data_IF_751122534565
#
_entry.id   IF_751122534565
#
_cell.length_a   1.000
_cell.length_b   1.000
_cell.length_c   1.000
_cell.angle_alpha   90.00
_cell.angle_beta   90.00
_cell.angle_gamma   90.00
#
_symmetry.space_group_name_H-M   'P 1'
#
loop_
_entity.id
_entity.type
_entity.pdbx_description
1 polymer ?
#
# COMPACT_ATOMS: atom_id res chain seq x y z
N UNK A 1 -25.12 -0.74 -6.14
CA UNK A 1 -23.99 -1.72 -6.26
C UNK A 1 -23.65 -0.69 -7.49
N UNK A 2 -22.90 0.49 -7.34
CA UNK A 2 -22.28 1.40 -8.13
C UNK A 2 -21.01 0.75 -8.96
N UNK A 3 -21.72 0.28 -10.48
CA UNK A 3 -20.94 -0.35 -11.16
C UNK A 3 -19.75 0.99 -11.59
N UNK A 4 -18.67 -0.09 -11.61
CA UNK A 4 -16.96 1.34 -12.12
C UNK A 4 -17.07 0.92 -13.29
N UNK A 5 -16.76 2.23 -13.86
CA UNK A 5 -16.61 2.15 -15.47
C UNK A 5 -15.65 1.91 -15.88
N UNK A 6 -15.13 1.96 -17.10
CA UNK A 6 -13.87 1.17 -17.69
C UNK A 6 -12.30 1.65 -16.88
N UNK A 7 -12.44 3.37 -16.91
CA UNK A 7 -11.06 3.43 -16.58
C UNK A 7 -10.74 3.11 -14.71
N UNK A 8 -11.69 2.98 -13.99
CA UNK A 8 -11.95 2.36 -12.75
C UNK A 8 -11.48 0.74 -13.02
N UNK A 9 -11.89 0.36 -13.90
CA UNK A 9 -11.57 -1.29 -13.89
C UNK A 9 -10.13 -1.59 -14.75
N UNK A 10 -10.02 -0.91 -15.35
CA UNK A 10 -8.71 -0.20 -15.79
C UNK A 10 -7.35 -0.22 -15.13
N UNK A 11 -7.95 0.74 -14.03
CA UNK A 11 -6.56 1.02 -12.60
C UNK A 11 -6.89 0.00 -11.77
N UNK A 12 -7.67 -0.54 -11.53
CA UNK A 12 -7.89 -2.03 -10.35
C UNK A 12 -7.32 -2.98 -11.07
N UNK A 13 -6.98 -3.07 -12.14
CA UNK A 13 -6.43 -4.50 -13.11
C UNK A 13 -4.86 -4.22 -13.07
N UNK A 14 -4.56 -2.79 -13.15
CA UNK A 14 -2.97 -2.76 -12.96
C UNK A 14 -2.49 -2.67 -12.02
N UNK A 15 -3.06 -2.04 -10.61
CA UNK A 15 -2.58 -1.80 -9.36
C UNK A 15 -2.88 -3.00 -8.19
N UNK A 16 -3.99 -4.13 -8.44
CA UNK A 16 -4.22 -4.79 -7.79
C UNK A 16 -4.55 -6.10 -8.40
N UNK A 17 -4.07 -6.47 -9.88
CA UNK A 17 -4.65 -7.97 -10.51
C UNK A 17 -5.90 -8.20 -10.98
N UNK A 18 -7.11 -7.14 -10.01
CA UNK A 18 -8.44 -7.84 -10.28
C UNK A 18 -9.63 -6.92 -10.56
N UNK A 19 -10.50 -7.11 -11.17
CA UNK A 19 -11.81 -6.50 -11.84
C UNK A 19 -12.68 -5.95 -11.13
N UNK A 20 -12.87 -6.26 -9.47
CA UNK A 20 -13.55 -5.98 -8.38
C UNK A 20 -13.29 -6.96 -7.43
N UNK A 21 -14.46 -7.33 -6.62
CA UNK A 21 -14.18 -8.53 -5.15
C UNK A 21 -14.13 -9.43 -5.72
N UNK A 22 -13.16 -10.28 -4.76
CA UNK A 22 -12.87 -11.92 -5.46
C UNK A 22 -13.68 -12.43 -4.52
N UNK A 23 -14.27 -13.46 -4.55
CA UNK A 23 -14.67 -14.57 -3.45
C UNK A 23 -13.97 -14.78 -2.82
N UNK A 24 -14.07 -15.00 -1.30
CA UNK A 24 -13.30 -15.67 -0.46
C UNK A 24 -11.89 -15.15 -0.26
N UNK A 25 -11.66 -13.48 -0.42
CA UNK A 25 -10.84 -12.74 0.12
C UNK A 25 -11.51 -11.83 0.91
N UNK A 26 -11.06 -11.15 2.07
CA UNK A 26 -11.04 -9.76 2.67
C UNK A 26 -11.29 -8.38 1.37
N UNK A 27 -11.68 -7.50 1.44
CA UNK A 27 -11.86 -6.38 0.72
C UNK A 27 -12.52 -5.22 0.86
N UNK A 28 -11.48 -4.20 0.52
CA UNK A 28 -12.18 -2.63 0.87
C UNK A 28 -11.58 -2.19 -0.41
N UNK A 29 -12.47 -1.42 -1.56
CA UNK A 29 -12.25 -0.85 -2.28
C UNK A 29 -12.78 0.66 -1.84
N UNK A 30 -11.31 1.68 -2.38
CA UNK A 30 -11.81 3.23 -1.97
C UNK A 30 -11.51 4.05 -3.37
N UNK A 31 -12.52 4.50 -3.82
CA UNK A 31 -12.61 5.44 -4.98
C UNK A 31 -12.99 6.88 -4.88
N UNK A 32 -12.80 7.94 -5.40
CA UNK A 32 -12.18 9.33 -5.08
C UNK A 32 -12.03 9.78 -3.59
N UNK A 33 -11.83 9.19 -3.02
CA UNK A 33 -12.18 9.39 -1.36
C UNK A 33 -13.50 8.93 -0.12
N UNK A 34 -13.89 8.38 -0.96
CA UNK A 34 -14.93 7.04 -0.71
C UNK A 34 -14.67 5.92 -0.37
N UNK A 35 -15.14 5.34 0.54
CA UNK A 35 -15.45 3.91 0.54
C UNK A 35 -16.34 3.21 -0.58
N UNK A 36 -16.31 2.66 -0.63
CA UNK A 36 -17.14 2.20 -2.50
C UNK A 36 -18.11 0.59 -1.76
N UNK A 37 -17.05 -0.25 -1.41
CA UNK A 37 -17.22 -1.60 -1.13
C UNK A 37 -16.39 -2.16 -0.40
N UNK A 38 -16.57 -3.27 0.52
CA UNK A 38 -15.84 -3.83 2.06
C UNK A 38 -16.66 -5.50 1.86
N UNK A 39 -15.35 -6.27 2.10
CA UNK A 39 -15.99 -7.51 2.55
C UNK A 39 -15.05 -8.11 3.51
N UNK A 40 -15.82 -8.69 4.57
CA UNK A 40 -14.59 -9.13 5.81
C UNK A 40 -14.72 -11.17 5.32
N UNK A 41 -13.83 -11.72 5.63
CA UNK A 41 -14.11 -13.06 6.35
C UNK A 41 -14.05 -13.25 7.32
N UNK A 42 -14.39 -14.87 7.69
CA UNK A 42 -14.85 -15.48 9.05
C UNK A 42 -13.05 -15.04 10.02
N UNK A 43 -12.25 -14.95 9.92
CA UNK A 43 -10.91 -14.78 9.67
C UNK A 43 -10.47 -13.34 9.53
N UNK A 44 -10.54 -12.60 8.56
CA UNK A 44 -10.30 -11.69 8.56
C UNK A 44 -11.56 -9.93 8.66
N UNK A 45 -11.30 -9.36 9.67
CA UNK A 45 -12.35 -8.05 9.70
C UNK A 45 -11.78 -7.02 9.49
N UNK A 46 -12.42 -6.24 8.06
CA UNK A 46 -12.30 -4.97 8.57
C UNK A 46 -13.46 -3.99 8.17
N UNK A 47 -12.96 -3.18 9.53
CA UNK A 47 -13.78 -2.06 10.12
C UNK A 47 -13.17 -0.44 9.71
N UNK A 48 -14.38 0.45 9.48
CA UNK A 48 -14.56 1.68 8.66
C UNK A 48 -13.73 2.24 10.63
N UNK A 49 -12.58 3.11 10.79
CA UNK A 49 -12.21 3.45 11.44
C UNK A 49 -13.42 4.79 12.00
N UNK A 50 -13.81 5.66 13.54
CA UNK A 50 -14.69 5.76 13.95
C UNK A 50 -14.13 7.48 13.76
N UNK A 51 -12.94 7.64 13.87
CA UNK A 51 -12.38 8.87 14.74
C UNK A 51 -11.42 9.35 13.21
N UNK A 52 -11.05 8.81 12.09
CA UNK A 52 -10.76 9.44 10.79
C UNK A 52 -10.71 8.56 9.55
N UNK A 53 -10.54 9.07 8.58
CA UNK A 53 -10.43 8.13 7.24
C UNK A 53 -9.98 7.10 7.29
N UNK A 54 -10.18 5.87 7.07
CA UNK A 54 -9.71 4.80 7.28
C UNK A 54 -10.25 3.96 7.41
N UNK A 55 -9.38 2.46 7.63
CA UNK A 55 -10.20 1.13 8.15
C UNK A 55 -9.10 0.47 8.70
N UNK A 56 -9.35 -0.21 10.15
CA UNK A 56 -8.68 -1.86 10.49
C UNK A 56 -9.12 -2.65 10.11
N UNK A 57 -7.73 -3.36 9.56
CA UNK A 57 -8.05 -4.81 9.58
C UNK A 57 -7.10 -5.49 10.47
N UNK A 58 -7.88 -6.57 10.76
CA UNK A 58 -7.88 -7.50 12.08
C UNK A 58 -7.58 -8.76 11.74
N UNK A 59 -7.00 -9.61 11.38
CA UNK A 59 -6.34 -10.75 11.18
C UNK A 59 -6.38 -11.57 12.29
N UNK A 60 -7.41 -13.04 12.77
CA UNK A 60 -7.41 -13.93 13.68
C UNK A 60 -6.01 -14.15 13.75
N UNK A 61 -5.49 -14.74 15.00
CA UNK A 61 -4.24 -16.01 14.90
C UNK A 61 -4.48 -17.03 14.81
N UNK A 62 -2.92 -17.27 13.45
CA UNK A 62 -3.29 -19.09 13.35
C UNK A 62 -4.38 -18.64 12.15
N UNK A 63 -4.67 -17.46 11.71
CA UNK A 63 -4.95 -17.51 9.65
C UNK A 63 -4.41 -18.45 8.70
N UNK A 64 -4.44 -18.87 7.93
CA UNK A 64 -3.38 -19.18 7.11
C UNK A 64 -4.02 -18.67 5.50
N UNK A 65 -3.40 -18.45 4.72
CA UNK A 65 -3.42 -18.55 3.07
C UNK A 65 -4.64 -17.73 2.66
N UNK A 66 -5.14 -16.63 3.70
CA UNK A 66 -6.28 -15.97 2.89
C UNK A 66 -5.60 -14.53 2.52
N UNK A 67 -6.05 -13.98 1.51
CA UNK A 67 -5.81 -12.78 1.11
C UNK A 67 -6.87 -11.54 1.51
N UNK A 68 -5.81 -10.58 1.43
CA UNK A 68 -6.75 -9.03 1.50
C UNK A 68 -6.19 -8.08 0.93
N UNK A 69 -7.68 -7.51 -0.02
CA UNK A 69 -7.31 -6.80 -1.08
C UNK A 69 -7.74 -5.00 -0.74
N UNK A 70 -6.60 -4.04 -0.55
CA UNK A 70 -7.07 -2.70 -0.26
C UNK A 70 -6.57 -1.61 -1.43
N UNK A 71 -6.81 -1.41 -2.48
CA UNK A 71 -7.10 -0.94 -3.46
C UNK A 71 -7.97 0.64 -3.37
N UNK A 72 -7.34 1.76 -4.08
CA UNK A 72 -7.71 3.46 -3.98
C UNK A 72 -7.54 3.19 -5.30
N UNK A 73 -8.74 3.62 -5.58
CA UNK A 73 -8.32 4.57 -7.46
C UNK A 73 -9.06 6.11 -7.16
N UNK A 74 -8.20 6.88 -7.89
CA UNK A 74 -8.42 8.53 -8.00
C UNK A 74 -8.90 8.41 -9.48
N UNK A 75 -10.16 8.95 -10.26
CA UNK A 75 -10.32 9.34 -11.47
C UNK A 75 -11.26 10.83 -11.56
N UNK A 76 -11.44 11.24 -10.36
CA UNK A 76 -11.85 12.61 -10.78
C UNK A 76 -10.43 13.27 -10.52
N UNK A 77 -10.59 14.50 -10.97
CA UNK A 77 -9.53 15.96 -11.42
C UNK A 77 -9.57 16.49 -9.67
N UNK A 78 -8.06 16.67 -9.48
CA UNK A 78 -8.38 17.65 -8.07
C UNK A 78 -8.61 17.14 -6.50
N UNK A 79 -9.00 15.32 -6.75
CA UNK A 79 -9.16 14.99 -5.08
C UNK A 79 -7.66 14.86 -4.33
N UNK A 80 -7.56 14.93 -3.06
CA UNK A 80 -7.19 15.16 -2.11
C UNK A 80 -6.87 14.03 -1.19
N UNK A 81 -6.90 12.34 -1.01
CA UNK A 81 -7.62 11.87 -0.07
C UNK A 81 -6.68 11.45 0.84
N UNK A 82 -6.70 11.45 2.07
CA UNK A 82 -5.36 11.04 3.35
C UNK A 82 -6.47 9.65 3.84
N UNK A 83 -5.96 8.70 4.62
CA UNK A 83 -6.59 7.61 4.38
C UNK A 83 -5.72 7.14 5.49
N UNK A 84 -5.55 6.14 6.61
CA UNK A 84 -5.14 5.72 8.08
C UNK A 84 -5.44 4.12 7.77
N UNK A 85 -4.97 3.49 7.81
CA UNK A 85 -5.51 2.03 7.44
C UNK A 85 -4.00 0.91 8.91
N UNK A 86 -4.45 0.83 9.66
CA UNK A 86 -3.63 -0.13 11.10
C UNK A 86 -4.24 -1.46 10.00
N UNK A 87 -3.27 -2.35 10.58
CA UNK A 87 -2.90 -3.50 10.27
C UNK A 87 -3.25 -4.27 11.71
N UNK A 88 -3.71 -5.38 12.02
CA UNK A 88 -3.58 -6.04 13.40
C UNK A 88 -3.43 -7.30 13.03
N UNK A 89 -2.22 -8.22 13.05
CA UNK A 89 -1.82 -9.17 12.31
C UNK A 89 -2.05 -10.39 13.57
N UNK A 90 -2.41 -11.26 13.99
CA UNK A 90 -2.52 -12.23 14.81
C UNK A 90 -1.68 -13.05 14.92
N UNK A 91 -1.30 -13.56 16.71
CA UNK A 91 0.07 -14.53 16.31
C UNK A 91 -0.25 -15.59 15.34
N UNK A 92 0.85 -16.10 14.90
CA UNK A 92 0.59 -17.19 14.07
C UNK A 92 0.25 -17.32 12.89
N UNK A 93 -0.33 -16.01 12.27
CA UNK A 93 -1.20 -15.97 10.94
C UNK A 93 0.05 -16.22 10.12
N UNK A 94 -0.49 -16.39 8.48
CA UNK A 94 -0.09 -16.34 7.54
C UNK A 94 -0.99 -16.08 6.74
N UNK A 95 -0.74 -14.17 5.66
CA UNK A 95 -1.58 -14.08 5.13
C UNK A 95 -0.90 -13.23 3.99
N UNK A 96 -1.83 -12.98 3.03
CA UNK A 96 -1.00 -11.85 1.75
C UNK A 96 -1.87 -10.30 1.81
N UNK A 97 -0.97 -9.55 1.97
CA UNK A 97 -2.08 -8.07 1.32
C UNK A 97 -1.75 -7.46 0.21
N UNK A 98 -2.95 -6.95 -0.64
CA UNK A 98 -2.59 -6.68 -1.58
C UNK A 98 -3.03 -5.47 -1.84
N UNK A 99 -1.92 -4.16 -1.61
CA UNK A 99 -2.40 -2.70 -1.60
C UNK A 99 -2.39 -2.09 -2.88
N UNK A 100 -2.55 -1.49 -3.32
CA UNK A 100 -2.31 0.08 -4.67
C UNK A 100 -3.18 0.88 -4.86
N UNK A 101 -2.54 1.94 -5.51
CA UNK A 101 -3.13 3.05 -5.76
C UNK A 101 -2.84 3.87 -7.02
N UNK A 102 -3.89 4.01 -7.85
CA UNK A 102 -3.72 4.30 -9.43
C UNK A 102 -4.95 5.79 -9.82
N UNK A 103 -4.31 6.58 -10.10
CA UNK A 103 -4.63 8.21 -10.34
C UNK A 103 -4.70 8.17 -11.74
N UNK A 104 -5.96 8.45 -12.43
CA UNK A 104 -6.29 8.57 -13.97
C UNK A 104 -6.76 10.42 -13.51
N UNK A 105 -5.77 11.22 -14.52
CA UNK A 105 -6.11 12.31 -13.71
C UNK A 105 -5.88 13.32 -15.54
N UNK A 106 -7.18 13.43 -16.24
CA UNK A 106 -7.23 13.88 -17.26
C UNK A 106 -7.80 15.71 -17.06
N UNK A 107 -7.98 16.13 -16.11
CA UNK A 107 -7.88 17.54 -15.95
C UNK A 107 -6.57 17.94 -15.54
N UNK A 108 -6.86 19.46 -14.71
CA UNK A 108 -6.11 20.55 -14.98
C UNK A 108 -5.62 20.55 -13.07
N UNK A 109 -6.25 20.16 -12.38
CA UNK A 109 -6.00 20.36 -11.28
C UNK A 109 -4.97 18.63 -10.26
N UNK A 110 -4.47 18.93 -9.51
CA UNK A 110 -3.41 18.31 -8.77
C UNK A 110 -4.50 17.06 -7.96
N UNK A 111 -4.58 15.45 -8.68
CA UNK A 111 -4.70 14.62 -7.75
C UNK A 111 -3.60 13.92 -7.12
N UNK A 112 -3.81 13.58 -5.32
CA UNK A 112 -3.20 13.13 -4.57
C UNK A 112 -3.87 12.28 -3.51
N UNK A 113 -2.73 11.18 -3.23
CA UNK A 113 -3.42 10.07 -2.36
C UNK A 113 -2.00 10.14 -1.25
N UNK A 114 -2.20 10.25 0.29
CA UNK A 114 -1.49 9.64 1.13
C UNK A 114 -1.89 8.89 1.77
N UNK A 115 -1.61 7.97 2.08
CA UNK A 115 -2.14 6.50 2.33
C UNK A 115 -0.95 6.31 3.31
N UNK A 116 -1.54 6.57 4.58
CA UNK A 116 -0.98 5.82 6.07
C UNK A 116 -1.02 4.32 6.56
N UNK A 117 0.06 3.86 6.52
CA UNK A 117 -0.13 1.83 7.03
C UNK A 117 0.58 1.86 8.01
N UNK A 118 -0.03 1.41 9.35
CA UNK A 118 0.48 0.58 10.16
C UNK A 118 0.06 -0.71 10.16
N UNK A 119 1.34 -1.74 10.23
CA UNK A 119 1.34 -3.06 10.80
C UNK A 119 1.57 -3.13 11.91
N UNK A 120 0.78 -4.09 12.80
CA UNK A 120 1.26 -4.73 13.74
C UNK A 120 1.30 -6.16 14.20
N UNK A 121 2.47 -6.51 13.64
CA UNK A 121 2.56 -8.11 13.06
C UNK A 121 2.74 -8.82 14.35
N UNK A 122 1.75 -9.77 15.09
CA UNK A 122 2.18 -10.41 16.24
C UNK A 122 2.95 -11.50 16.15
N UNK A 123 3.44 -12.12 16.86
CA UNK A 123 4.50 -13.41 17.32
C UNK A 123 4.47 -14.25 16.37
N UNK A 124 5.58 -14.57 15.50
CA UNK A 124 5.82 -15.43 14.88
C UNK A 124 4.47 -15.58 13.31
N UNK A 125 3.83 -14.73 13.01
CA UNK A 125 3.70 -14.29 12.18
C UNK A 125 3.96 -13.80 10.45
N UNK A 126 3.70 -14.17 9.83
CA UNK A 126 4.12 -14.02 8.62
C UNK A 126 3.10 -13.46 7.72
N UNK A 127 3.34 -12.00 6.92
CA UNK A 127 2.81 -11.20 6.41
C UNK A 127 3.99 -11.01 4.72
N UNK A 128 3.14 -11.14 3.96
CA UNK A 128 3.21 -10.71 2.64
C UNK A 128 2.60 -9.52 2.08
N UNK A 129 2.76 -8.30 1.88
CA UNK A 129 2.33 -7.43 1.73
C UNK A 129 2.73 -6.83 0.28
N UNK A 130 2.40 -6.97 -1.16
CA UNK A 130 2.16 -6.03 -2.43
C UNK A 130 1.39 -4.64 -2.10
N UNK A 131 2.34 -4.06 -3.00
CA UNK A 131 1.95 -2.57 -2.69
C UNK A 131 2.41 -1.93 -5.01
N UNK A 132 1.54 -1.44 -5.35
CA UNK A 132 1.80 -0.90 -6.83
C UNK A 132 1.11 0.37 -6.81
N UNK A 133 1.99 1.36 -6.95
CA UNK A 133 1.48 2.64 -7.37
C UNK A 133 1.32 2.89 -9.58
N UNK A 134 0.61 3.59 -9.74
CA UNK A 134 0.03 3.52 -11.24
C UNK A 134 -0.43 4.94 -11.16
N UNK A 135 -0.40 5.88 -12.23
CA UNK A 135 -0.57 7.68 -12.99
C UNK A 135 -0.94 7.13 -14.17
N UNK A 136 -1.83 7.76 -14.57
CA UNK A 136 -2.39 7.85 -16.31
C UNK A 136 -2.95 9.04 -16.04
N UNK A 137 -3.43 9.03 -17.75
CA UNK A 137 -4.03 10.54 -18.01
C UNK A 137 -3.62 11.34 -18.91
N UNK A 138 -4.01 12.62 -19.23
CA UNK A 138 -3.67 13.28 -20.26
C UNK A 138 -3.74 14.27 -19.79
N UNK A 139 -4.15 14.98 -18.72
CA UNK A 139 -4.19 16.27 -17.70
C UNK A 139 -2.89 17.05 -17.83
N UNK A 140 -3.27 17.92 -17.36
CA UNK A 140 -1.87 18.98 -16.68
C UNK A 140 -1.84 18.78 -15.31
N UNK A 141 -2.60 18.49 -14.18
CA UNK A 141 -2.72 18.32 -13.22
C UNK A 141 -1.83 17.31 -12.55
N UNK A 142 -1.04 17.13 -11.93
CA UNK A 142 -0.48 16.36 -11.65
C UNK A 142 -0.91 14.88 -10.57
N UNK A 143 -0.15 14.07 -10.02
CA UNK A 143 -0.60 12.66 -9.46
C UNK A 143 0.59 12.42 -8.43
N UNK A 144 0.29 12.23 -7.73
CA UNK A 144 0.60 12.32 -6.26
C UNK A 144 0.62 11.42 -5.28
N UNK A 145 1.36 10.55 -5.22
CA UNK A 145 1.07 9.37 -4.35
C UNK A 145 1.99 9.05 -2.85
N UNK A 146 2.36 9.78 -1.67
CA UNK A 146 2.71 9.85 -0.42
C UNK A 146 2.67 8.35 0.20
N UNK A 147 3.12 7.56 -0.05
CA UNK A 147 2.94 6.59 1.36
C UNK A 147 3.37 6.82 2.66
N UNK A 148 3.03 6.59 3.89
CA UNK A 148 4.00 6.09 5.05
C UNK A 148 3.48 5.06 5.48
N UNK A 149 4.63 4.07 5.83
CA UNK A 149 4.26 3.04 6.35
C UNK A 149 5.23 2.65 7.15
N UNK A 150 4.59 2.18 8.97
CA UNK A 150 5.25 1.67 9.73
C UNK A 150 4.79 0.25 10.56
N UNK A 151 6.06 -0.31 10.56
CA UNK A 151 5.89 -1.66 10.87
C UNK A 151 6.45 -1.97 12.52
N UNK A 152 5.39 -2.92 13.07
CA UNK A 152 6.06 -3.37 14.08
C UNK A 152 5.81 -4.43 14.53
N UNK A 153 7.04 -5.42 14.83
CA UNK A 153 7.19 -6.63 14.39
C UNK A 153 7.75 -7.15 15.96
N UNK A 154 6.53 -8.56 16.61
CA UNK A 154 7.12 -9.19 17.42
C UNK A 154 7.91 -10.28 17.27
N UNK A 155 8.42 -10.85 18.00
CA UNK A 155 9.17 -12.24 18.22
C UNK A 155 8.87 -13.05 16.89
N UNK A 156 9.78 -13.59 16.39
CA UNK A 156 9.98 -14.26 15.40
C UNK A 156 9.37 -14.54 14.31
N UNK A 157 8.51 -12.74 13.96
CA UNK A 157 7.35 -12.44 12.87
C UNK A 157 8.59 -12.32 11.78
N UNK A 158 7.96 -12.53 10.33
CA UNK A 158 8.55 -12.29 9.22
C UNK A 158 7.29 -11.38 8.20
N UNK A 159 8.22 -10.06 7.85
CA UNK A 159 7.49 -9.45 7.23
C UNK A 159 7.94 -9.57 5.57
N UNK A 160 7.39 -9.56 3.95
CA UNK A 160 8.14 -8.31 2.93
C UNK A 160 7.29 -7.74 2.49
N UNK A 161 8.19 -6.45 2.36
CA UNK A 161 7.16 -5.78 1.88
C UNK A 161 7.85 -5.00 0.62
N UNK A 162 6.84 -5.55 -0.76
CA UNK A 162 6.86 -5.81 -2.16
C UNK A 162 6.65 -4.49 -2.63
N UNK A 163 7.25 -3.46 -2.92
CA UNK A 163 6.62 -1.83 -3.42
C UNK A 163 7.03 -1.83 -5.09
N UNK A 164 5.80 -1.34 -5.52
CA UNK A 164 6.83 -1.01 -6.78
C UNK A 164 5.57 0.58 -7.79
N UNK A 165 6.35 1.21 -7.71
CA UNK A 165 6.07 2.74 -8.83
C UNK A 165 6.90 2.75 -10.16
N UNK A 166 6.28 2.12 -11.42
CA UNK A 166 7.10 1.82 -12.33
C UNK A 166 6.23 3.24 -13.87
N UNK A 167 4.85 3.35 -13.29
CA UNK A 167 4.72 4.70 -14.27
C UNK A 167 3.70 5.52 -13.89
N UNK A 168 3.78 7.31 -14.37
CA UNK A 168 2.86 7.82 -14.53
C UNK A 168 2.49 8.73 -13.27
N UNK A 169 3.13 8.16 -11.93
CA UNK A 169 3.27 9.20 -10.69
C UNK A 169 4.31 10.48 -11.04
N UNK A 170 3.79 11.46 -10.72
CA UNK A 170 4.81 12.47 -11.38
C UNK A 170 5.63 12.89 -9.74
N UNK A 171 5.11 12.77 -8.93
CA UNK A 171 5.64 12.84 -7.33
C UNK A 171 5.15 12.00 -6.51
N UNK A 172 6.27 11.15 -5.51
CA UNK A 172 5.77 10.64 -4.49
C UNK A 172 7.11 10.64 -3.51
N UNK A 173 6.85 10.38 -2.12
CA UNK A 173 7.05 10.97 -1.18
C UNK A 173 7.03 9.78 -0.01
N UNK A 174 7.92 8.67 -0.17
CA UNK A 174 7.74 7.62 0.49
C UNK A 174 8.43 7.70 1.79
N UNK A 175 7.92 7.21 3.19
CA UNK A 175 8.12 7.25 4.30
C UNK A 175 8.46 5.48 4.78
N UNK A 176 9.06 5.06 5.35
CA UNK A 176 9.15 3.96 5.41
C UNK A 176 9.95 3.51 7.27
N UNK A 177 8.93 3.54 8.43
CA UNK A 177 9.60 2.85 9.26
C UNK A 177 9.32 1.54 9.94
N UNK A 178 10.44 1.11 10.47
CA UNK A 178 9.91 -0.10 10.80
C UNK A 178 10.92 -0.50 12.51
N UNK A 179 10.29 -1.35 13.57
CA UNK A 179 10.87 -1.79 14.49
C UNK A 179 10.90 -3.20 14.53
N UNK A 180 11.94 -3.83 14.33
CA UNK A 180 11.53 -5.43 15.14
C UNK A 180 12.05 -6.04 16.03
N UNK A 181 11.08 -6.40 16.77
CA UNK A 181 11.15 -7.38 17.79
C UNK A 181 12.39 -8.64 17.85
N UNK A 182 13.00 -9.39 18.66
CA UNK A 182 13.61 -10.54 18.89
C UNK A 182 13.69 -11.23 17.65
N UNK A 183 14.17 -12.14 17.06
CA UNK A 183 14.05 -12.71 15.75
C UNK A 183 12.88 -12.62 14.97
N UNK A 184 12.99 -11.39 14.47
CA UNK A 184 11.94 -10.55 13.63
C UNK A 184 12.99 -10.49 12.31
N UNK A 185 12.26 -10.76 11.14
CA UNK A 185 12.49 -10.45 9.45
C UNK A 185 12.14 -10.03 8.84
N UNK A 186 12.47 -8.82 8.54
CA UNK A 186 11.94 -7.92 7.51
C UNK A 186 12.69 -7.67 6.10
N UNK A 187 12.28 -8.04 5.17
CA UNK A 187 12.01 -7.69 3.71
C UNK A 187 11.61 -6.82 3.27
N UNK A 188 12.42 -5.84 2.54
CA UNK A 188 11.69 -4.85 1.69
C UNK A 188 12.52 -5.04 0.08
N UNK A 189 11.08 -5.02 -0.45
CA UNK A 189 12.02 -5.11 -2.20
C UNK A 189 11.12 -3.82 -2.72
N UNK A 190 11.58 -2.74 -3.21
CA UNK A 190 11.66 -1.85 -3.84
C UNK A 190 11.70 -1.66 -5.32
N UNK A 191 10.94 -1.21 -6.08
CA UNK A 191 10.68 -1.54 -7.56
C UNK A 191 10.68 0.59 -7.89
N UNK A 192 11.44 1.45 -7.90
CA UNK A 192 10.77 2.74 -9.05
C UNK A 192 11.46 3.05 -10.21
N UNK A 193 10.72 3.37 -10.98
CA UNK A 193 11.16 4.11 -12.14
C UNK A 193 10.72 5.90 -12.37
N UNK A 194 11.37 6.43 -12.72
CA UNK A 194 10.78 7.23 -12.97
C UNK A 194 11.03 8.09 -14.60
N UNK A 195 10.94 8.70 -15.11
CA UNK A 195 11.09 9.23 -16.17
C UNK A 195 10.10 11.56 -16.33
N UNK A 196 11.09 11.83 -17.67
CA UNK A 196 10.76 13.10 -17.41
C UNK A 196 11.20 13.87 -16.79
N UNK A 197 9.87 14.51 -15.86
CA UNK A 197 10.55 15.57 -14.87
C UNK A 197 9.15 15.07 -13.23
N UNK A 198 9.56 13.64 -13.12
CA UNK A 198 9.61 12.65 -12.12
C UNK A 198 10.16 12.88 -10.95
N UNK A 199 9.70 12.92 -9.70
CA UNK A 199 10.47 13.31 -8.65
C UNK A 199 10.03 12.01 -7.43
N UNK A 200 10.91 11.45 -7.21
CA UNK A 200 10.59 10.43 -5.96
C UNK A 200 11.76 10.69 -4.92
N UNK A 201 11.02 10.78 -3.73
CA UNK A 201 11.96 10.69 -2.50
C UNK A 201 11.14 9.23 -1.67
N UNK A 202 12.40 8.26 -1.71
CA UNK A 202 12.09 7.18 -0.44
C UNK A 202 13.53 7.30 0.59
N UNK A 203 12.32 6.94 2.17
CA UNK A 203 13.17 7.35 2.85
C UNK A 203 12.36 6.10 4.39
N UNK A 204 13.43 5.19 4.55
CA UNK A 204 13.70 4.17 5.22
C UNK A 204 14.73 3.76 6.53
N UNK A 205 13.75 4.04 7.56
CA UNK A 205 14.76 3.86 8.74
C UNK A 205 14.11 2.73 9.42
N UNK A 206 14.83 1.94 10.20
CA UNK A 206 14.60 0.74 10.45
C UNK A 206 15.53 0.63 12.08
N UNK A 207 14.71 0.21 13.05
CA UNK A 207 14.83 0.00 14.17
C UNK A 207 15.64 -1.61 14.43
N UNK A 208 16.85 -2.22 14.74
CA UNK A 208 17.09 -3.60 15.08
C UNK A 208 16.55 -3.73 16.40
N UNK A 209 15.60 -3.57 17.50
CA UNK A 209 15.56 -3.63 19.08
C UNK A 209 15.83 -5.12 19.41
N UNK A 210 15.52 -6.22 18.33
CA UNK A 210 15.43 -7.50 19.72
C UNK A 210 16.46 -8.05 18.60
N UNK A 211 17.40 -9.18 19.48
CA UNK A 211 18.57 -9.98 19.58
C UNK A 211 17.94 -10.73 18.36
N UNK A 212 19.33 -11.21 17.23
CA UNK A 212 18.44 -12.05 16.15
C UNK A 212 18.17 -11.69 14.82
N UNK A 213 17.08 -10.23 14.94
CA UNK A 213 16.41 -9.44 14.58
C UNK A 213 17.39 -9.52 12.56
N UNK A 214 16.83 -9.62 11.73
CA UNK A 214 17.00 -9.53 10.34
C UNK A 214 16.56 -8.20 9.71
N UNK A 215 17.10 -7.54 8.84
CA UNK A 215 16.85 -6.87 8.06
C UNK A 215 17.60 -7.15 6.29
N UNK A 216 16.64 -7.03 5.56
CA UNK A 216 17.07 -7.09 3.83
C UNK A 216 16.44 -6.02 3.27
N UNK A 217 17.09 -4.73 2.57
CA UNK A 217 16.30 -3.93 1.89
C UNK A 217 17.48 -4.35 0.28
N UNK A 218 16.22 -4.29 -0.76
CA UNK A 218 16.90 -4.52 -2.09
C UNK A 218 15.84 -3.36 -2.81
N UNK A 219 16.48 -2.31 -3.12
CA UNK A 219 15.62 -1.34 -4.09
C UNK A 219 16.65 -1.24 -5.38
N UNK A 220 15.23 -1.33 -6.24
CA UNK A 220 16.07 -1.70 -7.78
C UNK A 220 15.18 -0.13 -8.45
N UNK A 221 16.20 0.89 -8.77
CA UNK A 221 15.48 2.57 -9.78
C UNK A 221 15.86 2.30 -11.00
N UNK A 222 15.28 3.10 -11.26
CA UNK A 222 15.84 3.41 -13.05
C UNK A 222 14.87 4.89 -13.22
N UNK A 223 16.03 6.10 -13.45
CA UNK A 223 15.78 7.06 -13.81
C UNK A 223 15.58 7.77 -15.22
N UNK A 224 15.16 8.43 -16.09
CA UNK A 224 15.48 8.78 -17.07
C UNK A 224 14.75 10.06 -17.22
N UNK A 225 15.60 10.66 -18.51
CA UNK A 225 15.86 12.05 -18.72
C UNK A 225 15.73 13.59 -17.55
N UNK A 226 15.37 14.16 -17.46
CA UNK A 226 15.35 15.22 -15.99
C UNK A 226 14.88 15.04 -14.27
N UNK A 227 13.94 13.38 -14.95
CA UNK A 227 13.94 12.68 -13.64
C UNK A 227 14.63 12.74 -12.25
N UNK A 228 14.49 12.95 -10.76
CA UNK A 228 14.71 12.95 -9.83
C UNK A 228 14.32 12.07 -8.45
N UNK A 229 15.70 10.82 -7.91
CA UNK A 229 15.49 10.33 -6.95
C UNK A 229 16.01 10.60 -5.97
N UNK A 230 15.88 10.46 -5.12
CA UNK A 230 16.44 10.75 -3.77
C UNK A 230 15.99 9.54 -2.72
N UNK A 231 17.20 8.91 -1.91
CA UNK A 231 17.20 7.78 -1.12
C UNK A 231 17.62 7.90 -0.02
N UNK A 232 17.51 7.78 1.56
CA UNK A 232 17.69 8.34 2.59
C UNK A 232 17.48 6.72 3.46
#
# INVERSE_FOLDING_TARGET
MNMLNQTEKGLLQEIAGISGFMPGSAFNLRANGMGVERHSTPNIQIRQKADKPGIDIIVAPGTIGEQVHIPVILTDSGIHDLVYNDFYIGEGADVEIIAGCGIHNDGCDTSQHDGIHTFHIGRNARVVYTEKHYGEGNGEGERILNPTTNIYMEEGSFAQMDMSQIRGVDSTERKTYAKLGPKAKLVINEKLMTHGRQHALSDVSVDLDGEDSVLQIVSRSVGKDDSVQVFH
#
